data_IF_285764740184
#
_entry.id   IF_285764740184
#
_cell.length_a   1.000
_cell.length_b   1.000
_cell.length_c   1.000
_cell.angle_alpha   90.00
_cell.angle_beta   90.00
_cell.angle_gamma   90.00
#
_symmetry.space_group_name_H-M   'P 1'
#
loop_
_entity.id
_entity.type
_entity.pdbx_description
1 polymer ?
#
# COMPACT_ATOMS: atom_id res chain seq x y z
N UNK A 1 -15.49 15.12 0.00
CA UNK A 1 -15.75 15.71 0.83
C UNK A 1 -14.44 15.52 1.25
N UNK A 2 -14.03 17.09 1.56
CA UNK A 2 -12.28 17.48 2.15
C UNK A 2 -12.29 17.09 3.56
N UNK A 3 -11.60 16.12 4.08
CA UNK A 3 -11.56 15.93 5.91
C UNK A 3 -10.32 16.90 6.21
N UNK A 4 -9.59 17.32 5.39
CA UNK A 4 -8.81 18.44 5.94
C UNK A 4 -9.27 20.19 5.30
N UNK A 5 -9.32 20.36 6.19
CA UNK A 5 -10.16 21.91 6.18
C UNK A 5 -8.81 22.79 5.84
N UNK A 6 -9.08 23.91 5.44
CA UNK A 6 -7.80 24.82 5.03
C UNK A 6 -7.21 25.88 6.06
N UNK A 7 -8.08 25.59 7.41
CA UNK A 7 -7.94 26.14 8.12
C UNK A 7 -7.06 25.11 9.25
N UNK A 8 -7.09 24.16 9.39
CA UNK A 8 -6.54 23.24 9.81
C UNK A 8 -4.98 23.57 10.39
N UNK A 9 -4.57 23.50 11.68
CA UNK A 9 -2.73 23.59 11.36
C UNK A 9 -2.15 21.63 11.63
N UNK A 10 -1.09 21.54 11.28
CA UNK A 10 -0.37 20.64 10.71
C UNK A 10 -0.78 19.17 12.01
N UNK A 11 -0.84 20.02 13.29
CA UNK A 11 -1.35 19.68 15.11
C UNK A 11 -2.51 18.60 15.12
N UNK A 12 -3.44 19.34 14.46
CA UNK A 12 -4.73 19.41 14.41
C UNK A 12 -5.11 18.06 12.87
N UNK A 13 -4.18 18.47 11.85
CA UNK A 13 -4.14 17.45 11.21
C UNK A 13 -3.74 16.18 11.47
N UNK A 14 -2.72 16.21 12.46
CA UNK A 14 -2.33 14.43 13.02
C UNK A 14 -3.18 13.77 13.72
N UNK A 15 -4.34 15.04 14.70
CA UNK A 15 -5.04 14.53 15.71
C UNK A 15 -6.26 13.80 14.89
N UNK A 16 -6.41 14.37 13.54
CA UNK A 16 -7.14 13.76 12.56
C UNK A 16 -7.34 12.51 12.14
N UNK A 17 -6.07 12.30 11.40
CA UNK A 17 -5.41 11.20 11.16
C UNK A 17 -5.27 9.57 11.38
N UNK A 18 -4.91 10.37 12.97
CA UNK A 18 -4.87 9.51 14.12
C UNK A 18 -5.86 9.14 14.17
N UNK A 19 -7.07 9.78 15.09
CA UNK A 19 -8.41 9.27 14.64
C UNK A 19 -9.23 8.26 13.88
N UNK A 20 -8.58 8.82 12.51
CA UNK A 20 -9.78 8.20 11.22
C UNK A 20 -8.80 7.12 11.51
N UNK A 21 -7.65 6.94 11.42
CA UNK A 21 -6.62 5.37 11.25
C UNK A 21 -7.27 4.63 12.39
N UNK A 22 -8.11 5.30 13.68
CA UNK A 22 -8.03 4.25 14.87
C UNK A 22 -9.63 3.75 15.01
N UNK A 23 -10.13 4.56 14.01
CA UNK A 23 -11.93 4.19 14.25
C UNK A 23 -12.23 3.07 13.60
N UNK A 24 -12.13 1.88 14.30
CA UNK A 24 -12.46 0.55 14.24
C UNK A 24 -13.96 0.24 13.18
N UNK A 25 -14.60 1.26 13.39
CA UNK A 25 -16.22 1.87 12.69
C UNK A 25 -15.92 2.04 10.48
N UNK A 26 -14.95 2.46 10.51
CA UNK A 26 -14.71 2.74 9.15
C UNK A 26 -13.94 1.72 8.37
N UNK A 27 -13.64 0.21 8.49
CA UNK A 27 -12.79 -0.45 8.29
C UNK A 27 -11.54 -0.53 7.04
N UNK A 28 -11.24 0.79 7.76
CA UNK A 28 -9.54 1.13 7.14
C UNK A 28 -8.59 0.08 7.51
N UNK A 29 -7.93 -0.45 6.25
CA UNK A 29 -6.88 -1.53 5.94
C UNK A 29 -5.84 -0.90 5.74
N UNK A 30 -5.52 0.28 4.97
CA UNK A 30 -4.15 0.61 4.64
C UNK A 30 -4.59 2.43 4.56
N UNK A 31 -3.48 3.25 4.69
CA UNK A 31 -3.46 4.55 4.87
C UNK A 31 -4.00 5.00 3.41
N UNK A 32 -3.97 4.37 2.53
CA UNK A 32 -4.32 4.87 1.02
C UNK A 32 -6.16 4.39 1.15
N UNK A 33 -6.71 3.89 2.14
CA UNK A 33 -7.82 3.96 2.24
C UNK A 33 -8.81 4.70 2.53
N UNK A 34 -7.96 5.56 3.05
CA UNK A 34 -8.26 7.47 4.17
C UNK A 34 -8.58 7.91 2.70
N UNK A 35 -10.07 8.56 3.33
CA UNK A 35 -10.62 9.91 1.69
C UNK A 35 -10.18 11.16 1.85
N UNK A 36 -9.27 10.91 1.77
CA UNK A 36 -8.33 12.31 1.21
C UNK A 36 -8.60 12.09 -0.25
N UNK A 37 -9.09 13.56 -0.47
CA UNK A 37 -9.22 14.26 -2.04
C UNK A 37 -7.49 14.22 -2.40
N UNK A 38 -7.94 14.89 -3.53
CA UNK A 38 -6.49 15.42 -4.10
C UNK A 38 -6.00 16.86 -3.51
N UNK A 39 -6.86 17.32 -2.87
CA UNK A 39 -7.17 18.78 -2.91
C UNK A 39 -6.54 19.06 -1.48
N UNK A 40 -7.01 17.66 -0.45
CA UNK A 40 -6.12 17.66 0.43
C UNK A 40 -5.07 17.31 0.33
N UNK A 41 -4.70 16.32 -0.09
CA UNK A 41 -3.71 15.50 -0.45
C UNK A 41 -1.97 16.99 -0.37
N UNK A 42 -2.79 17.90 -1.67
CA UNK A 42 -1.87 19.21 -2.03
C UNK A 42 -1.37 20.06 -0.95
N UNK A 43 -3.04 20.06 0.18
CA UNK A 43 -3.04 21.19 1.06
C UNK A 43 -1.96 20.37 1.85
N UNK A 44 -1.93 19.13 2.04
CA UNK A 44 -1.47 18.18 3.34
C UNK A 44 0.22 18.65 3.01
N UNK A 45 0.51 18.53 1.92
CA UNK A 45 2.31 18.69 0.71
C UNK A 45 2.80 19.82 1.09
N UNK A 46 1.74 21.03 1.32
CA UNK A 46 2.12 22.85 1.05
C UNK A 46 2.35 23.02 2.97
N UNK A 47 1.32 22.28 4.00
CA UNK A 47 1.65 22.37 5.40
C UNK A 47 3.37 22.13 5.74
N UNK A 48 3.58 20.61 5.22
CA UNK A 48 4.89 20.30 5.26
C UNK A 48 5.67 20.55 4.60
N UNK A 49 5.49 21.60 3.63
CA UNK A 49 6.74 22.18 3.03
C UNK A 49 6.80 23.82 4.00
N UNK A 50 5.96 23.67 4.50
CA UNK A 50 6.33 25.07 5.28
C UNK A 50 7.30 24.76 6.55
N UNK A 51 7.58 23.41 6.78
CA UNK A 51 8.42 22.82 7.89
C UNK A 51 10.01 22.59 7.21
N UNK A 52 9.65 22.52 6.10
CA UNK A 52 11.17 22.04 5.34
C UNK A 52 12.39 23.25 6.03
N UNK A 53 12.22 24.11 6.73
CA UNK A 53 13.72 25.08 7.44
C UNK A 53 14.16 24.15 8.91
N UNK A 54 12.83 23.20 9.27
CA UNK A 54 13.25 22.37 10.31
C UNK A 54 13.35 21.06 9.40
N UNK A 55 13.32 20.59 8.97
CA UNK A 55 13.13 18.81 8.12
C UNK A 55 14.35 18.80 8.36
N UNK A 56 15.44 19.03 9.03
CA UNK A 56 16.86 18.58 8.89
C UNK A 56 16.88 18.17 10.91
N UNK A 57 15.88 18.28 11.22
CA UNK A 57 15.68 18.05 12.87
C UNK A 57 14.86 16.74 12.80
N UNK A 58 15.36 15.92 13.23
CA UNK A 58 14.51 14.55 13.61
C UNK A 58 13.15 14.73 14.33
N UNK A 59 13.13 15.79 15.29
CA UNK A 59 12.19 15.78 16.22
C UNK A 59 11.18 16.58 15.11
N UNK A 60 11.14 17.03 13.91
CA UNK A 60 9.90 17.65 13.23
C UNK A 60 9.19 15.95 12.76
N UNK A 61 10.70 15.13 12.36
CA UNK A 61 9.60 13.86 12.01
C UNK A 61 8.95 13.08 13.11
N UNK A 62 9.27 12.76 14.32
CA UNK A 62 8.62 12.69 15.10
C UNK A 62 7.00 13.31 15.74
N UNK A 63 7.51 14.49 15.54
CA UNK A 63 5.75 15.08 16.34
C UNK A 63 4.77 15.20 14.97
N UNK A 64 5.23 15.01 13.95
CA UNK A 64 4.57 14.89 12.62
C UNK A 64 4.68 13.56 11.37
N UNK A 65 4.38 12.49 12.53
CA UNK A 65 4.88 11.28 11.84
C UNK A 65 3.71 10.66 10.60
N UNK A 66 2.57 10.74 11.29
CA UNK A 66 1.41 10.66 10.10
C UNK A 66 0.96 11.27 9.14
N UNK A 67 1.44 12.79 9.49
CA UNK A 67 0.90 13.90 7.85
C UNK A 67 2.20 13.00 7.29
N UNK A 68 3.22 13.20 7.85
CA UNK A 68 4.87 12.50 6.64
C UNK A 68 3.96 11.31 5.90
N UNK A 69 4.03 10.31 6.49
CA UNK A 69 3.87 8.78 5.63
C UNK A 69 2.67 9.02 5.44
N UNK A 70 1.67 9.57 5.59
CA UNK A 70 0.28 10.01 4.82
C UNK A 70 0.65 10.73 3.45
N UNK A 71 1.30 11.62 3.55
CA UNK A 71 1.68 12.26 2.05
C UNK A 71 2.83 11.79 1.19
N UNK A 72 3.70 10.71 2.07
CA UNK A 72 4.27 9.95 1.42
C UNK A 72 3.18 8.76 0.37
N UNK A 73 2.66 8.41 1.43
CA UNK A 73 1.35 7.63 1.15
C UNK A 73 0.49 7.88 -0.76
N UNK A 74 0.48 9.23 -0.23
CA UNK A 74 -0.96 9.57 -1.23
C UNK A 74 0.16 10.11 -2.54
N UNK A 75 1.27 10.51 -2.34
CA UNK A 75 2.20 11.16 -3.83
C UNK A 75 2.55 9.51 -4.36
N UNK A 76 2.59 8.67 -3.37
CA UNK A 76 2.14 7.45 -4.68
C UNK A 76 1.25 7.37 -5.90
N UNK A 77 -0.07 7.63 -5.30
CA UNK A 77 -1.39 7.66 -5.81
C UNK A 77 -1.80 9.09 -6.83
N UNK A 78 -1.25 10.03 -6.50
CA UNK A 78 -1.47 11.24 -6.74
C UNK A 78 -0.40 12.17 -7.46
N UNK A 79 0.54 11.94 -7.69
CA UNK A 79 1.69 12.06 -8.26
C UNK A 79 2.15 11.38 -9.66
N UNK A 80 2.36 12.02 -10.60
CA UNK A 80 3.04 11.09 -11.80
C UNK A 80 4.26 11.09 -11.84
N UNK A 81 4.88 9.65 -12.03
CA UNK A 81 5.98 9.52 -12.10
C UNK A 81 6.74 10.45 -13.04
N UNK A 82 7.38 10.99 -12.66
CA UNK A 82 7.83 12.38 -13.16
C UNK A 82 8.17 13.98 -12.51
N UNK A 83 7.16 14.57 -12.22
CA UNK A 83 7.23 15.37 -11.10
C UNK A 83 7.79 15.59 -9.78
N UNK A 84 8.61 16.37 -9.42
CA UNK A 84 9.55 16.58 -8.53
C UNK A 84 8.88 16.19 -7.21
N UNK A 85 8.61 14.75 -7.00
CA UNK A 85 7.44 14.20 -5.79
C UNK A 85 7.67 14.26 -4.68
N UNK A 86 7.36 14.06 -3.68
CA UNK A 86 7.57 14.61 -2.45
C UNK A 86 8.01 13.57 -1.56
N UNK A 87 8.00 12.47 -2.33
CA UNK A 87 8.69 11.35 -2.55
C UNK A 87 10.37 11.52 -2.89
N UNK A 88 10.36 11.77 -4.00
CA UNK A 88 11.75 12.06 -4.15
C UNK A 88 13.02 13.20 -3.19
N UNK A 89 11.73 14.27 -2.67
CA UNK A 89 12.44 14.92 -1.85
C UNK A 89 12.79 14.79 -0.16
N UNK A 90 11.74 13.47 -0.09
CA UNK A 90 12.22 13.18 1.68
C UNK A 90 13.52 11.88 1.13
N UNK A 91 13.71 11.19 -0.02
CA UNK A 91 14.69 10.47 0.24
C UNK A 91 15.83 11.21 -0.34
N UNK A 92 16.03 12.47 -1.10
CA UNK A 92 17.45 13.38 -0.84
C UNK A 92 17.47 14.13 0.35
N UNK A 93 16.58 13.93 1.32
CA UNK A 93 16.40 14.45 2.55
C UNK A 93 17.23 13.69 3.71
N UNK A 94 16.83 12.05 3.26
CA UNK A 94 17.31 11.49 4.33
C UNK A 94 18.74 11.11 3.82
N UNK A 95 19.56 10.89 2.14
CA UNK A 95 20.55 10.49 1.96
C UNK A 95 21.31 11.69 2.39
N UNK A 96 20.89 12.76 3.36
CA UNK A 96 21.63 13.80 3.84
C UNK A 96 22.11 13.50 5.49
N UNK A 97 21.07 13.07 6.16
CA UNK A 97 21.40 12.42 6.89
C UNK A 97 22.24 11.38 7.49
N UNK A 98 23.16 11.62 9.11
CA UNK A 98 24.06 10.19 9.38
C UNK A 98 23.26 9.32 9.69
N UNK A 99 24.08 8.02 9.69
CA UNK A 99 23.50 6.64 9.83
C UNK A 99 22.65 6.74 11.32
N UNK A 100 23.12 7.73 12.65
CA UNK A 100 22.56 7.16 13.20
C UNK A 100 20.56 7.99 13.26
N UNK A 101 21.08 8.86 13.02
CA UNK A 101 19.99 9.84 12.22
C UNK A 101 18.87 9.11 11.49
N UNK A 102 19.36 8.06 10.35
CA UNK A 102 18.53 7.52 9.71
C UNK A 102 17.81 6.39 10.40
N UNK A 103 18.90 5.79 11.31
CA UNK A 103 18.16 5.23 12.09
C UNK A 103 16.96 5.34 12.89
N UNK A 104 17.39 5.88 13.47
CA UNK A 104 16.42 6.96 14.60
C UNK A 104 14.82 7.09 13.63
N UNK A 105 15.11 8.16 12.18
CA UNK A 105 13.58 7.93 11.61
C UNK A 105 13.24 6.40 11.26
N UNK A 106 13.94 5.55 11.04
CA UNK A 106 13.37 4.36 10.60
C UNK A 106 12.49 4.06 11.93
N UNK A 107 12.90 3.95 12.96
CA UNK A 107 12.46 3.71 14.26
C UNK A 107 11.13 4.56 14.69
N UNK A 108 11.04 5.91 14.17
CA UNK A 108 10.33 6.27 14.53
C UNK A 108 8.72 6.23 13.73
N UNK A 109 9.49 5.65 12.32
CA UNK A 109 8.25 5.20 11.60
C UNK A 109 7.46 3.59 12.08
N UNK A 110 8.84 2.83 12.14
CA UNK A 110 7.88 1.80 13.03
C UNK A 110 7.11 1.81 14.03
N UNK A 111 7.08 2.59 14.96
CA UNK A 111 6.33 3.05 15.95
C UNK A 111 5.58 3.53 15.72
N UNK A 112 5.14 4.56 15.06
CA UNK A 112 4.09 4.59 14.34
C UNK A 112 2.91 3.93 13.25
N UNK A 113 3.58 2.82 13.08
CA UNK A 113 2.78 1.76 12.35
C UNK A 113 2.24 0.68 13.10
N UNK A 114 3.24 0.56 14.37
CA UNK A 114 3.06 -0.31 15.84
C UNK A 114 1.72 0.42 16.51
N UNK A 115 1.91 1.75 16.63
CA UNK A 115 1.00 2.51 17.93
C UNK A 115 -0.39 2.72 16.91
N UNK A 116 -0.58 2.49 15.84
CA UNK A 116 -1.79 2.87 15.22
C UNK A 116 -2.40 1.22 15.05
N UNK A 117 -1.78 0.03 14.76
CA UNK A 117 -2.17 -0.76 14.75
C UNK A 117 -1.64 -1.23 13.07
N UNK A 118 -0.96 -0.24 12.59
CA UNK A 118 -1.09 -0.20 10.72
C UNK A 118 0.21 -1.51 10.59
N UNK A 119 -0.56 -2.33 9.53
CA UNK A 119 0.32 -3.69 9.07
C UNK A 119 1.49 -3.43 8.17
N UNK A 120 2.90 -4.10 8.99
CA UNK A 120 4.04 -3.94 7.82
C UNK A 120 4.04 -5.05 7.06
N UNK A 121 3.48 -6.22 7.26
CA UNK A 121 3.16 -7.41 6.13
C UNK A 121 4.40 -8.04 6.24
N UNK A 122 4.69 -8.14 7.69
CA UNK A 122 5.80 -8.71 7.87
C UNK A 122 7.35 -8.43 7.22
N UNK A 123 7.35 -7.23 6.66
CA UNK A 123 8.74 -6.74 6.35
C UNK A 123 9.18 -6.09 7.74
N UNK A 124 10.32 -6.21 8.21
CA UNK A 124 11.11 -5.63 9.16
C UNK A 124 11.90 -4.67 8.52
N UNK A 125 11.16 -2.74 9.36
CA UNK A 125 12.29 -2.14 8.84
C UNK A 125 13.26 -1.78 9.35
N UNK A 126 14.26 -2.15 8.94
CA UNK A 126 15.75 -1.89 8.89
C UNK A 126 16.31 -1.13 8.43
N UNK A 127 16.07 -0.59 6.83
CA UNK A 127 16.56 0.05 5.95
C UNK A 127 15.23 1.11 5.49
N UNK A 128 15.55 2.43 5.18
CA UNK A 128 14.67 3.30 4.33
C UNK A 128 13.84 2.13 3.40
N UNK A 129 14.66 1.98 2.23
CA UNK A 129 14.21 0.98 1.25
C UNK A 129 12.83 0.18 2.14
N UNK A 130 13.10 -0.32 3.04
CA UNK A 130 12.01 -1.53 3.85
C UNK A 130 10.76 -0.53 4.21
N UNK A 131 10.96 0.85 4.59
CA UNK A 131 9.87 2.02 5.17
C UNK A 131 9.53 2.09 4.10
N UNK A 132 9.75 2.24 3.05
CA UNK A 132 9.35 2.53 1.19
C UNK A 132 8.65 1.60 0.42
N UNK A 133 8.82 0.74 0.85
CA UNK A 133 8.32 -0.78 0.58
C UNK A 133 6.94 -0.90 1.19
N UNK A 134 6.59 -0.93 2.84
CA UNK A 134 5.65 -0.27 3.25
C UNK A 134 4.48 0.90 3.16
N UNK A 135 5.21 1.82 2.89
CA UNK A 135 4.26 2.97 2.63
C UNK A 135 4.16 2.43 0.92
N UNK A 136 4.60 1.93 0.21
CA UNK A 136 3.65 1.22 -1.31
C UNK A 136 2.93 0.44 -1.54
N UNK A 137 3.24 -0.69 0.13
CA UNK A 137 1.57 -1.37 0.08
C UNK A 137 0.66 -0.89 0.38
N UNK A 138 0.88 0.23 1.32
CA UNK A 138 -0.28 1.24 1.87
C UNK A 138 -0.67 2.18 0.45
N UNK A 139 0.19 2.60 0.05
CA UNK A 139 -0.92 3.70 -1.23
C UNK A 139 -2.04 2.78 -2.10
N UNK A 140 -2.15 1.17 -1.75
CA UNK A 140 -2.48 0.18 -2.76
C UNK A 140 -2.18 0.12 -4.30
N UNK A 141 -2.68 -0.64 -4.66
CA UNK A 141 -1.89 -0.49 -6.24
C UNK A 141 -3.59 -0.45 -7.26
N UNK A 142 -3.13 -0.06 -8.11
CA UNK A 142 -4.50 0.76 -8.97
C UNK A 142 -4.98 -0.75 -9.42
N UNK A 143 -6.12 -0.21 -10.23
CA UNK A 143 -7.69 -1.88 -10.48
C UNK A 143 -6.80 -2.08 -11.73
N UNK A 144 -6.14 -1.34 -12.63
CA UNK A 144 -5.41 -1.54 -14.08
C UNK A 144 -4.33 -2.72 -13.70
N UNK A 145 -3.79 -2.62 -12.71
CA UNK A 145 -2.64 -3.66 -12.23
C UNK A 145 -3.18 -4.38 -11.84
N UNK A 146 -4.11 -4.55 -11.05
CA UNK A 146 -4.79 -5.43 -10.35
C UNK A 146 -5.06 -6.52 -11.61
N UNK A 147 -5.91 -5.89 -12.29
CA UNK A 147 -6.56 -6.98 -13.42
C UNK A 147 -5.10 -7.50 -14.03
N UNK A 148 -4.35 -7.11 -14.50
CA UNK A 148 -3.05 -7.87 -15.47
C UNK A 148 -2.39 -8.78 -14.50
N UNK A 149 -2.83 -8.64 -12.74
CA UNK A 149 -1.96 -9.57 -12.43
C UNK A 149 -2.88 -10.89 -12.05
N UNK A 150 -4.23 -10.59 -11.97
CA UNK A 150 -5.48 -11.58 -12.01
C UNK A 150 -5.67 -12.64 -13.24
N UNK A 151 -5.23 -11.88 -14.62
CA UNK A 151 -4.78 -12.22 -15.74
C UNK A 151 -3.98 -13.21 -15.78
N UNK A 152 -2.61 -13.13 -15.34
CA UNK A 152 -1.59 -13.83 -15.05
C UNK A 152 -1.64 -14.91 -14.29
N UNK A 153 -2.59 -15.06 -12.98
CA UNK A 153 -2.62 -15.63 -11.86
C UNK A 153 -3.52 -16.92 -13.21
N UNK A 154 -4.45 -16.55 -13.53
CA UNK A 154 -5.08 -17.44 -14.42
C UNK A 154 -4.90 -17.99 -15.54
N UNK A 155 -3.41 -17.65 -16.19
CA UNK A 155 -2.94 -17.99 -17.47
C UNK A 155 -2.12 -19.27 -16.50
N UNK A 156 -1.90 -18.93 -15.67
CA UNK A 156 -0.84 -19.74 -14.92
C UNK A 156 -1.05 -21.12 -14.22
N UNK A 157 -2.69 -20.74 -13.82
CA UNK A 157 -3.36 -21.92 -13.47
C UNK A 157 -4.18 -23.09 -13.88
N UNK A 158 -3.57 -22.92 -15.54
CA UNK A 158 -3.99 -23.84 -16.35
C UNK A 158 -2.68 -24.61 -16.49
N UNK A 159 -1.72 -24.18 -16.22
CA UNK A 159 0.07 -25.07 -16.50
C UNK A 159 -0.25 -26.38 -15.27
N UNK A 160 0.08 -27.17 -15.73
CA UNK A 160 -0.25 -28.78 -14.73
C UNK A 160 1.16 -28.70 -13.76
N UNK A 161 1.93 -27.12 -13.40
CA UNK A 161 3.15 -27.96 -12.59
C UNK A 161 2.52 -26.62 -11.48
N UNK A 162 2.70 -27.38 -10.38
CA UNK A 162 2.09 -26.39 -9.05
C UNK A 162 3.34 -25.74 -8.49
N UNK A 163 4.55 -26.00 -8.84
CA UNK A 163 5.55 -25.62 -8.09
C UNK A 163 6.37 -24.74 -8.59
N UNK A 164 6.45 -24.96 -10.07
CA UNK A 164 6.82 -23.85 -10.93
C UNK A 164 6.06 -22.65 -11.48
N UNK A 165 4.30 -22.85 -11.31
CA UNK A 165 3.62 -22.15 -11.29
C UNK A 165 3.55 -21.03 -9.64
N UNK A 166 3.84 -21.40 -8.62
CA UNK A 166 3.97 -20.65 -7.64
C UNK A 166 5.24 -19.74 -8.03
N UNK A 167 6.46 -20.15 -8.27
CA UNK A 167 7.64 -19.32 -8.05
C UNK A 167 7.51 -18.38 -9.73
N UNK A 168 7.03 -18.51 -10.29
CA UNK A 168 6.57 -17.87 -11.45
C UNK A 168 5.42 -17.18 -11.37
N UNK A 169 4.80 -16.90 -10.86
CA UNK A 169 3.71 -15.79 -10.43
C UNK A 169 3.96 -14.63 -9.19
N UNK A 170 4.61 -15.28 -8.95
CA UNK A 170 5.23 -14.39 -7.17
C UNK A 170 6.52 -13.40 -8.00
N UNK A 171 7.14 -14.31 -8.95
CA UNK A 171 8.65 -13.43 -9.77
C UNK A 171 7.50 -12.27 -10.41
N UNK A 172 6.41 -12.46 -11.23
CA UNK A 172 5.82 -12.44 -12.23
C UNK A 172 5.07 -10.88 -11.68
N UNK A 173 4.24 -11.04 -10.30
CA UNK A 173 3.95 -9.99 -9.60
C UNK A 173 5.20 -8.99 -9.27
N UNK A 174 6.01 -9.45 -8.24
CA UNK A 174 6.88 -8.95 -8.05
C UNK A 174 7.43 -7.51 -9.43
N UNK A 175 7.52 -8.59 -10.44
CA UNK A 175 8.27 -7.63 -11.80
C UNK A 175 6.92 -6.49 -11.39
N UNK A 176 6.03 -6.59 -11.79
CA UNK A 176 4.65 -5.67 -12.07
C UNK A 176 4.94 -4.64 -11.35
N UNK A 177 4.64 -4.96 -9.96
CA UNK A 177 4.70 -4.14 -8.58
C UNK A 177 5.73 -3.17 -8.66
N UNK A 178 7.07 -3.74 -8.89
CA UNK A 178 8.02 -3.04 -9.40
C UNK A 178 8.27 -2.01 -10.00
N UNK A 179 7.74 -2.44 -11.67
CA UNK A 179 7.46 -1.24 -12.39
C UNK A 179 7.04 -0.22 -12.28
N UNK A 180 6.01 -0.45 -11.33
CA UNK A 180 5.11 0.83 -11.05
C UNK A 180 5.79 1.39 -9.88
N UNK A 181 6.63 0.98 -8.85
CA UNK A 181 6.75 1.32 -7.68
C UNK A 181 8.36 0.84 -7.59
N UNK A 182 9.24 1.86 -7.67
CA UNK A 182 10.59 1.02 -7.92
C UNK A 182 11.38 0.50 -7.01
N UNK A 183 10.75 1.01 -5.16
CA UNK A 183 11.77 0.61 -4.66
C UNK A 183 11.17 -0.87 -3.87
N UNK A 184 10.37 -2.02 -4.80
CA UNK A 184 9.60 -2.99 -4.16
C UNK A 184 11.05 -4.22 -4.68
N UNK A 185 11.95 -4.63 -4.18
CA UNK A 185 13.01 -5.10 -3.92
C UNK A 185 13.04 -6.51 -4.79
N UNK A 186 13.19 -6.96 -5.91
CA UNK A 186 13.35 -7.62 -7.06
C UNK A 186 14.23 -9.08 -6.45
N UNK A 187 15.19 -8.80 -5.57
CA UNK A 187 15.62 -9.80 -4.96
C UNK A 187 14.88 -11.33 -4.66
N UNK A 188 13.95 -11.08 -4.12
CA UNK A 188 12.71 -12.03 -3.43
C UNK A 188 11.11 -11.37 -4.01
N UNK A 189 10.26 -12.78 -3.70
CA UNK A 189 9.09 -12.28 -4.11
C UNK A 189 8.94 -11.59 -2.50
N UNK A 190 8.28 -10.56 -3.11
CA UNK A 190 7.43 -9.28 -1.94
C UNK A 190 6.32 -9.63 -1.27
N UNK A 191 6.52 -9.66 -0.27
CA UNK A 191 5.29 -10.15 0.62
C UNK A 191 3.80 -10.30 0.00
N UNK A 192 3.11 -8.67 -0.44
CA UNK A 192 2.00 -8.61 -0.96
C UNK A 192 2.19 -9.34 -2.02
N UNK A 193 2.87 -10.17 -2.71
CA UNK A 193 2.16 -11.18 -3.73
C UNK A 193 1.85 -12.82 -3.65
N UNK A 194 1.88 -12.74 -2.10
CA UNK A 194 1.66 -14.01 -1.15
C UNK A 194 0.49 -13.38 -1.02
N UNK A 195 -0.11 -12.63 -0.37
CA UNK A 195 -1.36 -12.32 0.19
C UNK A 195 -2.07 -12.08 -1.11
N UNK A 196 -1.42 -11.55 -2.51
CA UNK A 196 -2.43 -11.55 -3.47
C UNK A 196 -2.77 -12.93 -3.93
N UNK A 197 -1.71 -13.80 -4.06
CA UNK A 197 -1.85 -15.68 -4.38
C UNK A 197 -3.16 -16.16 -3.83
N UNK A 198 -2.81 -15.91 -2.27
CA UNK A 198 -3.52 -16.52 -1.38
C UNK A 198 -4.98 -15.96 -1.34
N UNK A 199 -5.10 -14.98 -1.63
CA UNK A 199 -6.47 -14.23 -1.63
C UNK A 199 -7.14 -14.67 -3.38
N UNK A 200 -6.41 -14.92 -3.99
CA UNK A 200 -6.87 -15.33 -5.28
C UNK A 200 -7.51 -16.72 -4.99
N UNK A 201 -6.58 -17.65 -4.48
CA UNK A 201 -6.97 -18.99 -4.12
C UNK A 201 -7.85 -19.39 -3.47
N UNK A 202 -8.40 -18.28 -2.07
CA UNK A 202 -9.61 -18.11 -1.71
C UNK A 202 -10.93 -17.94 -2.16
N UNK A 203 -10.71 -17.01 -3.25
CA UNK A 203 -11.57 -16.26 -4.22
C UNK A 203 -12.41 -17.63 -5.05
N UNK A 204 -11.05 -18.25 -5.53
CA UNK A 204 -11.86 -19.45 -6.60
C UNK A 204 -11.67 -20.73 -5.96
N UNK A 205 -11.09 -20.90 -5.23
CA UNK A 205 -11.38 -22.46 -4.42
C UNK A 205 -12.52 -22.47 -3.95
N UNK A 206 -12.61 -21.70 -2.78
CA UNK A 206 -13.76 -21.75 -1.43
C UNK A 206 -15.30 -20.69 -1.71
N UNK A 207 -15.29 -20.01 -2.70
CA UNK A 207 -16.76 -18.92 -3.38
C UNK A 207 -17.12 -18.60 -2.46
N UNK A 208 -16.15 -17.82 -1.31
CA UNK A 208 -16.68 -17.35 -0.01
C UNK A 208 -17.36 -16.09 -0.06
N UNK A 209 -18.40 -15.75 1.09
CA UNK A 209 -18.82 -14.62 0.74
C UNK A 209 -17.90 -13.30 0.96
N UNK A 210 -18.04 -11.83 0.08
CA UNK A 210 -16.98 -11.27 0.51
C UNK A 210 -16.94 -10.32 1.85
N UNK A 211 -17.88 -10.54 2.64
CA UNK A 211 -17.86 -10.15 4.13
C UNK A 211 -16.67 -11.39 4.84
N UNK A 212 -16.49 -12.60 4.26
CA UNK A 212 -15.60 -13.24 5.16
C UNK A 212 -14.32 -13.38 4.59
N UNK A 213 -14.30 -13.09 3.37
CA UNK A 213 -12.85 -12.15 2.76
C UNK A 213 -12.30 -11.18 3.28
N UNK A 214 -13.05 -10.53 3.97
CA UNK A 214 -12.64 -9.14 4.75
C UNK A 214 -12.19 -9.36 5.83
N UNK A 215 -13.03 -10.28 7.01
CA UNK A 215 -12.43 -11.25 8.01
C UNK A 215 -11.27 -11.87 7.78
N UNK A 216 -10.56 -12.32 7.10
CA UNK A 216 -9.40 -13.72 6.68
C UNK A 216 -8.35 -12.67 6.52
N UNK A 217 -8.81 -11.74 4.95
CA UNK A 217 -7.34 -10.74 5.19
C UNK A 217 -7.35 -9.45 5.38
N UNK A 218 -7.41 -9.18 7.01
CA UNK A 218 -7.59 -7.71 7.41
C UNK A 218 -6.80 -6.78 7.18
N UNK A 219 -5.47 -7.43 6.61
CA UNK A 219 -3.91 -6.21 6.27
C UNK A 219 -4.34 -5.60 4.51
N UNK A 220 -5.24 -6.48 3.48
CA UNK A 220 -5.46 -6.11 2.54
C UNK A 220 -6.21 -5.12 2.37
N UNK A 221 -5.91 -4.41 1.22
CA UNK A 221 -7.11 -3.15 0.67
C UNK A 221 -8.36 -3.91 0.63
N UNK A 222 -9.46 -3.00 0.71
CA UNK A 222 -10.83 -3.18 0.47
C UNK A 222 -10.94 -3.47 -1.16
N UNK A 223 -10.28 -2.27 -1.76
CA UNK A 223 -10.27 -2.44 -3.31
C UNK A 223 -9.44 -3.75 -4.03
N UNK A 224 -8.58 -3.70 -3.62
CA UNK A 224 -7.62 -5.41 -4.05
C UNK A 224 -9.08 -6.68 -3.75
N UNK A 225 -9.13 -6.62 -2.63
CA UNK A 225 -10.31 -7.78 -1.58
C UNK A 225 -11.90 -7.57 -2.96
N UNK A 226 -12.54 -6.72 -2.76
CA UNK A 226 -13.47 -6.32 -3.77
C UNK A 226 -12.83 -6.71 -5.51
N UNK A 227 -11.85 -6.09 -5.85
CA UNK A 227 -11.47 -6.34 -7.12
C UNK A 227 -11.25 -7.85 -7.98
N UNK A 228 -10.86 -9.09 -6.51
CA UNK A 228 -10.26 -10.06 -6.93
C UNK A 228 -11.51 -11.12 -6.73
N UNK A 229 -12.60 -10.56 -5.85
CA UNK A 229 -13.69 -11.40 -5.81
C UNK A 229 -14.86 -11.03 -6.94
N UNK A 230 -14.85 -9.99 -7.39
CA UNK A 230 -15.32 -9.60 -8.90
C UNK A 230 -14.62 -10.51 -10.27
N UNK A 231 -13.31 -10.31 -10.14
CA UNK A 231 -12.85 -11.25 -11.10
C UNK A 231 -12.98 -12.52 -10.86
N UNK A 232 -13.02 -13.32 -9.75
CA UNK A 232 -12.70 -14.45 -9.85
C UNK A 232 -14.60 -15.34 -9.99
N UNK A 233 -15.63 -13.96 -9.60
CA UNK A 233 -17.38 -14.55 -10.11
C UNK A 233 -17.41 -14.29 -11.24
N UNK A 234 -16.50 -13.32 -12.12
CA UNK A 234 -16.76 -13.13 -13.74
C UNK A 234 -16.27 -14.36 -14.56
N UNK A 235 -15.20 -14.82 -13.84
CA UNK A 235 -14.29 -15.94 -14.39
C UNK A 235 -14.95 -17.20 -14.70
N UNK A 236 -15.29 -17.22 -13.67
CA UNK A 236 -16.26 -18.52 -13.30
C UNK A 236 -17.77 -18.42 -13.94
N UNK A 237 -18.30 -17.78 -14.30
CA UNK A 237 -19.19 -17.55 -15.22
C UNK A 237 -18.81 -17.87 -16.56
N UNK A 238 -17.69 -17.41 -17.50
CA UNK A 238 -17.18 -18.09 -18.65
C UNK A 238 -16.81 -18.84 -18.16
N UNK A 239 -16.30 -20.36 -17.44
CA UNK A 239 -15.79 -21.32 -17.31
C UNK A 239 -17.13 -22.49 -17.36
N UNK A 240 -18.36 -21.92 -16.90
CA UNK A 240 -19.67 -22.73 -17.01
C UNK A 240 -20.38 -22.90 -18.44
N UNK A 241 -20.05 -22.33 -19.80
CA UNK A 241 -19.95 -21.97 -21.08
C UNK A 241 -18.89 -22.98 -21.47
N UNK A 242 -17.69 -23.75 -20.88
CA UNK A 242 -16.81 -24.63 -21.43
C UNK A 242 -17.40 -25.75 -21.57
N UNK A 243 -18.36 -25.66 -19.90
CA UNK A 243 -18.51 -27.46 -19.78
C UNK A 243 -19.39 -27.94 -20.39
N UNK A 244 -20.21 -27.38 -21.08
CA UNK A 244 -21.64 -27.68 -21.19
C UNK A 244 -21.34 -27.64 -23.07
N UNK A 245 -20.47 -27.76 -23.39
CA UNK A 245 -20.10 -28.58 -25.41
C UNK A 245 -19.18 -29.54 -24.98
N UNK A 246 -19.56 -30.67 -24.09
CA UNK A 246 -19.31 -32.26 -24.46
C UNK A 246 -20.54 -32.78 -24.42
#
# INVERSE_FOLDING_TARGET
MNILDADLTLTEIERTLETQLRTEDKGLRTIGDLKLSYEDFKYLVLKLKGLTRYISKVEVLEHYKLSIITALVFSLKYEEQGEKSIYQKVFEMLDKLQQHQIRYCISICGTAFYELGISTYGIELRTIEDVFEVITIHAGISNEVYQEIFHMMDDCYTEDESYLYEKKILKSITKKLNSVYPFIRMDRPHPLAYYIKELYEACKLQHDELEKLFFEFPNLSKNLIQTCYIWCMKSDHGVNRLINIR
#
